data_IF_704548521946
#
_entry.id   IF_704548521946
#
_cell.length_a   1.000
_cell.length_b   1.000
_cell.length_c   1.000
_cell.angle_alpha   90.00
_cell.angle_beta   90.00
_cell.angle_gamma   90.00
#
_symmetry.space_group_name_H-M   'P 1'
#
loop_
_entity.id
_entity.type
_entity.pdbx_description
1 polymer ?
#
# COMPACT_ATOMS: atom_id res chain seq x y z
N UNK A 1 27.71 -3.10 12.57
CA UNK A 1 26.56 -2.79 13.49
C UNK A 1 25.68 -1.75 12.29
N UNK A 2 24.73 -2.45 12.21
CA UNK A 2 23.44 -1.89 11.05
C UNK A 2 23.17 -1.11 12.73
N UNK A 3 22.86 0.37 11.97
CA UNK A 3 21.91 1.33 12.92
C UNK A 3 20.95 1.71 11.74
N UNK A 4 19.64 1.53 12.74
CA UNK A 4 18.42 2.08 12.42
C UNK A 4 18.68 3.61 11.78
N UNK A 5 18.72 4.23 10.59
CA UNK A 5 18.14 5.19 10.04
C UNK A 5 16.81 5.52 11.04
N UNK A 6 16.98 6.56 12.00
CA UNK A 6 15.84 6.99 12.86
C UNK A 6 15.32 8.05 11.35
N UNK A 7 14.19 7.44 10.88
CA UNK A 7 13.32 8.21 9.40
C UNK A 7 13.37 9.66 10.31
N UNK A 8 14.27 10.76 9.49
CA UNK A 8 14.80 11.78 9.77
C UNK A 8 13.23 13.30 10.42
N UNK A 9 13.27 13.24 11.54
CA UNK A 9 12.15 13.73 11.91
C UNK A 9 11.94 15.00 11.26
N UNK A 10 12.59 15.40 10.55
CA UNK A 10 12.19 16.53 9.18
C UNK A 10 11.88 16.10 7.67
N UNK A 11 11.68 14.46 8.08
CA UNK A 11 10.99 13.72 6.81
C UNK A 11 8.82 14.35 6.80
N UNK A 12 8.90 15.55 5.81
CA UNK A 12 7.54 16.20 5.84
C UNK A 12 6.71 15.42 5.51
N UNK A 13 5.74 14.61 6.64
CA UNK A 13 4.42 14.42 6.42
C UNK A 13 3.39 14.51 5.19
N UNK A 14 2.77 13.98 4.63
CA UNK A 14 1.59 14.41 3.39
C UNK A 14 0.36 13.91 4.19
N UNK A 15 -1.15 14.38 3.50
CA UNK A 15 -1.86 13.39 3.91
C UNK A 15 -2.67 12.78 2.54
N UNK A 16 -2.70 11.99 2.43
CA UNK A 16 -3.70 10.88 1.36
C UNK A 16 -4.94 10.18 1.97
N UNK A 17 -5.63 10.00 0.86
CA UNK A 17 -6.83 9.22 0.90
C UNK A 17 -6.80 7.69 0.94
N UNK A 18 -6.54 6.81 1.61
CA UNK A 18 -6.96 5.46 1.04
C UNK A 18 -8.14 4.88 1.71
N UNK A 19 -9.32 4.42 0.60
CA UNK A 19 -10.10 3.64 0.81
C UNK A 19 -11.55 5.14 1.51
N UNK A 20 -11.08 6.18 0.83
CA UNK A 20 -11.57 7.30 2.24
C UNK A 20 -11.44 7.55 3.24
N UNK A 21 -10.31 7.02 3.76
CA UNK A 21 -9.91 7.23 5.33
C UNK A 21 -8.63 8.12 4.92
N UNK A 22 -8.64 9.07 5.70
CA UNK A 22 -7.05 9.72 5.96
C UNK A 22 -6.04 9.67 6.37
N UNK A 23 -4.78 9.01 5.51
CA UNK A 23 -3.73 8.93 6.24
C UNK A 23 -2.38 9.65 6.45
N UNK A 24 -1.51 9.90 7.10
CA UNK A 24 -0.12 10.61 7.01
C UNK A 24 0.60 9.62 6.54
N UNK A 25 1.36 10.13 5.91
CA UNK A 25 2.40 9.22 5.29
C UNK A 25 3.82 10.02 5.18
N UNK A 26 4.91 9.58 4.95
CA UNK A 26 6.24 10.67 4.66
C UNK A 26 6.35 10.76 3.54
N UNK A 27 6.91 12.42 2.79
CA UNK A 27 7.27 12.41 1.68
C UNK A 27 8.33 11.75 0.63
N UNK A 28 8.37 11.59 -0.05
CA UNK A 28 8.69 10.77 -1.12
C UNK A 28 8.61 9.44 -1.22
N UNK A 29 7.96 8.79 -0.80
CA UNK A 29 7.19 7.29 -0.13
C UNK A 29 6.42 6.68 -1.82
N UNK A 30 6.63 5.57 -2.17
CA UNK A 30 5.72 4.82 -2.95
C UNK A 30 4.12 4.95 -2.55
N UNK A 31 3.41 5.26 -3.35
CA UNK A 31 1.79 4.49 -2.93
C UNK A 31 1.72 3.26 -2.51
N UNK A 32 2.80 2.74 -2.41
CA UNK A 32 3.11 0.84 -2.23
C UNK A 32 3.25 1.47 -0.68
N UNK A 33 4.74 1.76 -0.48
CA UNK A 33 4.92 1.96 0.76
C UNK A 33 3.70 2.83 1.81
N UNK A 34 3.36 3.64 1.20
CA UNK A 34 2.10 4.08 1.77
C UNK A 34 1.28 3.39 2.55
N UNK A 35 0.41 2.28 1.44
CA UNK A 35 -0.42 1.03 1.67
C UNK A 35 0.26 0.04 2.91
N UNK A 36 1.63 -0.11 2.43
CA UNK A 36 2.06 -0.90 3.79
C UNK A 36 2.25 -0.76 5.00
N UNK A 37 2.34 1.40 5.27
CA UNK A 37 2.48 1.42 6.24
C UNK A 37 1.04 1.72 6.82
N UNK A 38 0.01 1.61 6.11
CA UNK A 38 -1.37 1.91 6.45
C UNK A 38 -1.88 0.42 6.94
N UNK A 39 -1.00 -0.66 6.91
CA UNK A 39 -1.87 -2.26 6.97
C UNK A 39 -1.73 -2.80 6.30
N UNK A 40 -2.05 -2.01 4.83
CA UNK A 40 -3.07 -2.56 3.50
C UNK A 40 -1.74 -3.01 2.74
N UNK A 41 -1.95 -4.54 2.78
CA UNK A 41 -1.31 -5.45 2.31
C UNK A 41 -2.15 -6.12 0.79
N UNK A 42 -3.35 -6.15 0.91
CA UNK A 42 -4.18 -6.59 -0.34
C UNK A 42 -5.11 -5.42 -1.15
N UNK A 43 -4.47 -5.17 -2.01
CA UNK A 43 -4.84 -3.86 -3.12
C UNK A 43 -5.74 -4.65 -4.10
N UNK A 44 -6.00 -5.89 -4.42
CA UNK A 44 -6.24 -6.15 -5.81
C UNK A 44 -6.81 -7.96 -5.43
N UNK A 45 -8.21 -7.98 -6.21
CA UNK A 45 -7.98 -9.56 -6.27
C UNK A 45 -7.59 -9.69 -7.94
N UNK A 46 -6.61 -11.00 -7.86
CA UNK A 46 -6.98 -11.93 -9.15
C UNK A 46 -7.92 -12.35 -9.68
N UNK A 47 -8.05 -11.37 -11.28
CA UNK A 47 -9.11 -11.43 -12.31
C UNK A 47 -9.27 -13.45 -12.27
N UNK A 48 -8.73 -13.94 -12.33
CA UNK A 48 -8.81 -15.50 -12.48
C UNK A 48 -8.82 -16.46 -11.44
N UNK A 49 -8.12 -16.18 -10.18
CA UNK A 49 -8.46 -16.56 -9.42
C UNK A 49 -9.39 -16.16 -8.10
N UNK A 50 -8.85 -15.04 -8.12
CA UNK A 50 -9.80 -14.52 -6.78
C UNK A 50 -9.17 -14.31 -5.71
N UNK A 51 -7.89 -14.75 -5.93
CA UNK A 51 -6.70 -14.91 -4.65
C UNK A 51 -6.31 -12.75 -4.49
N UNK A 52 -6.02 -12.95 -3.02
CA UNK A 52 -5.38 -11.57 -2.85
C UNK A 52 -4.12 -11.25 -3.52
N UNK A 53 -4.02 -10.22 -3.83
CA UNK A 53 -2.68 -9.68 -4.87
C UNK A 53 -2.44 -8.06 -3.92
N UNK A 54 -1.19 -8.05 -4.15
CA UNK A 54 -0.66 -6.43 -3.22
C UNK A 54 0.68 -6.27 -3.30
N UNK A 55 1.52 -5.51 -2.84
CA UNK A 55 2.14 -5.66 -2.61
C UNK A 55 3.52 -6.47 -2.11
N UNK A 56 4.54 -6.43 -3.57
CA UNK A 56 5.60 -7.93 -3.75
C UNK A 56 7.10 -7.51 -3.99
N UNK A 57 6.70 -7.32 -5.51
CA UNK A 57 8.42 -6.75 -5.78
C UNK A 57 8.98 -5.67 -5.91
N UNK A 58 8.52 -4.57 -5.34
CA UNK A 58 8.58 -3.32 -5.00
C UNK A 58 9.32 -2.36 -6.26
N UNK A 59 9.92 -3.16 -7.57
CA UNK A 59 10.34 -3.17 -8.56
C UNK A 59 9.39 -2.65 -10.05
N UNK A 60 8.16 -2.52 -10.27
CA UNK A 60 7.08 -2.63 -11.25
C UNK A 60 6.95 -3.48 -11.81
N UNK A 61 8.10 -4.65 -11.53
CA UNK A 61 8.00 -6.05 -12.75
C UNK A 61 6.60 -7.09 -12.20
N UNK A 62 6.01 -7.24 -11.00
CA UNK A 62 5.05 -8.24 -10.93
C UNK A 62 3.98 -7.65 -11.05
N UNK A 63 3.35 -6.79 -10.88
CA UNK A 63 1.93 -5.87 -11.62
C UNK A 63 0.80 -6.58 -10.31
N UNK A 64 1.60 -6.78 -8.92
CA UNK A 64 0.60 -7.24 -8.05
C UNK A 64 0.05 -6.66 -7.32
N UNK A 65 0.63 -4.94 -7.25
CA UNK A 65 0.48 -3.79 -6.55
C UNK A 65 -0.63 -2.51 -7.36
N UNK A 66 -1.38 -3.26 -8.43
CA UNK A 66 -2.28 -2.20 -8.97
C UNK A 66 -3.49 -1.82 -7.68
N UNK A 67 -3.70 -0.68 -7.73
CA UNK A 67 -4.53 0.19 -7.39
C UNK A 67 -4.99 1.15 -8.23
N UNK A 68 -6.42 1.89 -7.83
CA UNK A 68 -7.09 3.15 -8.40
C UNK A 68 -6.03 4.69 -8.06
N UNK A 69 -5.27 5.25 -8.65
CA UNK A 69 -5.02 6.91 -7.76
C UNK A 69 -5.81 8.09 -8.92
N UNK A 70 -6.02 8.86 -7.79
CA UNK A 70 -7.59 9.83 -8.58
C UNK A 70 -8.04 9.40 -9.76
N UNK A 71 -8.79 8.43 -9.72
CA UNK A 71 -10.19 7.95 -10.08
C UNK A 71 -9.69 7.26 -11.83
N UNK A 72 -7.94 6.93 -11.53
CA UNK A 72 -7.17 6.45 -12.83
C UNK A 72 -6.98 4.58 -12.55
N UNK A 73 -7.80 3.80 -12.89
CA UNK A 73 -7.36 2.26 -12.42
C UNK A 73 -6.00 2.33 -12.87
N UNK A 74 -5.68 0.74 -12.18
CA UNK A 74 -4.88 -0.08 -12.48
C UNK A 74 -3.13 0.63 -12.49
N UNK A 75 -3.07 1.58 -11.85
CA UNK A 75 -1.88 2.08 -11.58
C UNK A 75 -0.98 1.17 -10.30
N UNK A 76 0.49 0.84 -11.26
CA UNK A 76 1.59 0.78 -10.46
C UNK A 76 1.98 1.42 -9.14
N UNK A 77 1.39 1.34 -7.87
CA UNK A 77 1.50 1.68 -6.31
C UNK A 77 2.74 1.58 -6.03
N UNK A 78 4.11 0.69 -6.38
CA UNK A 78 5.21 0.96 -6.75
C UNK A 78 6.22 1.66 -7.00
N UNK A 79 5.55 2.14 -8.06
CA UNK A 79 5.99 3.18 -9.14
C UNK A 79 5.61 4.32 -9.36
N UNK A 80 4.50 4.56 -7.99
CA UNK A 80 3.90 6.05 -7.91
C UNK A 80 4.18 6.71 -6.92
N UNK A 81 4.91 7.88 -6.73
CA UNK A 81 5.41 8.20 -5.32
C UNK A 81 4.07 9.42 -4.69
N UNK A 82 3.94 9.50 -3.56
CA UNK A 82 2.66 9.98 -3.23
C UNK A 82 2.59 11.36 -2.92
N UNK A 83 1.41 12.18 -3.30
CA UNK A 83 1.42 13.19 -3.58
C UNK A 83 0.09 13.73 -2.66
N UNK A 84 0.40 15.39 -1.76
CA UNK A 84 -0.16 15.89 -1.06
C UNK A 84 -1.88 16.27 -1.88
N UNK A 85 -2.98 15.25 -1.06
CA UNK A 85 -4.24 15.58 -2.03
C UNK A 85 -4.98 14.27 -2.63
N UNK A 86 -3.57 12.66 -2.47
CA UNK A 86 -4.05 11.85 -3.29
C UNK A 86 -5.33 10.82 -3.16
N UNK A 87 -6.10 10.57 -3.71
CA UNK A 87 -7.17 9.81 -3.50
C UNK A 87 -7.06 8.59 -3.85
N UNK A 88 -6.71 6.97 -3.20
CA UNK A 88 -6.09 5.70 -3.61
C UNK A 88 -7.13 5.03 -2.96
N UNK A 89 -8.17 4.30 -3.69
CA UNK A 89 -9.03 3.24 -4.17
C UNK A 89 -8.69 1.46 -4.37
N UNK A 90 -8.21 1.01 -3.57
CA UNK A 90 -8.11 -0.69 -3.40
C UNK A 90 -9.29 -1.34 -4.39
N UNK A 91 -8.57 -1.78 -5.36
CA UNK A 91 -9.36 -2.94 -6.67
C UNK A 91 -10.01 -4.32 -6.07
N UNK A 92 -10.68 -4.57 -4.87
CA UNK A 92 -11.31 -5.29 -4.33
C UNK A 92 -12.64 -6.03 -4.64
N UNK A 93 -12.87 -6.87 -4.83
CA UNK A 93 -14.40 -7.84 -4.59
C UNK A 93 -15.08 -7.12 -3.38
N UNK A 94 -16.81 -7.11 -3.91
CA UNK A 94 -17.18 -6.00 -3.11
C UNK A 94 -17.43 -7.49 -1.90
N UNK A 95 -17.12 -6.55 -0.37
CA UNK A 95 -17.40 -7.29 0.55
C UNK A 95 -16.41 -7.93 1.48
N UNK A 96 -15.11 -8.29 0.59
CA UNK A 96 -13.56 -8.58 1.19
C UNK A 96 -12.97 -7.62 1.89
N UNK A 97 -13.32 -8.10 3.46
CA UNK A 97 -12.45 -6.95 4.73
C UNK A 97 -10.98 -7.99 4.73
N UNK A 98 -10.14 -6.86 4.97
CA UNK A 98 -8.74 -7.49 5.19
C UNK A 98 -8.67 -8.53 6.13
N UNK A 99 -8.26 -9.27 6.69
CA UNK A 99 -8.55 -10.61 7.52
C UNK A 99 -6.97 -10.08 7.99
N UNK A 100 -6.79 -10.23 9.12
CA UNK A 100 -5.45 -10.44 10.23
C UNK A 100 -4.71 -11.20 9.37
N UNK A 101 -3.66 -10.49 9.22
CA UNK A 101 -1.93 -10.41 8.91
C UNK A 101 -1.90 -12.01 9.34
N UNK A 102 -1.12 -12.86 8.44
CA UNK A 102 -0.25 -14.29 8.81
C UNK A 102 0.90 -13.37 9.88
N UNK A 103 1.59 -12.18 9.99
CA UNK A 103 2.23 -12.38 10.75
C UNK A 103 1.68 -12.15 11.87
N UNK A 104 0.58 -11.77 12.76
CA UNK A 104 0.27 -12.10 13.79
C UNK A 104 -0.06 -13.59 14.17
N UNK A 105 0.64 -14.51 13.26
CA UNK A 105 -0.11 -15.72 14.16
C UNK A 105 1.50 -17.04 14.08
N UNK A 106 2.83 -15.75 14.03
CA UNK A 106 3.98 -16.56 14.31
C UNK A 106 4.94 -15.30 15.51
N UNK A 107 4.24 -16.08 16.72
CA UNK A 107 5.38 -15.22 17.64
C UNK A 107 5.11 -16.60 18.75
N UNK A 108 5.89 -17.33 18.40
CA UNK A 108 5.85 -18.18 19.10
C UNK A 108 6.85 -19.37 19.04
N UNK A 109 8.26 -19.43 19.46
CA UNK A 109 9.20 -19.68 19.13
C UNK A 109 9.71 -20.12 20.80
#
# INVERSE_FOLDING_TARGET
>A
MFQPLSPDADSASLEIWIDQQPVRVPCGYSVAAALLLAGHRHQRDSLLSGRPRGTYCMMGVCYECLVEIDGIENRQACMTEVEAGMVIRRQRAAGQQDGPTPEALDHGH
#
